data_IF_233419682771
#
_entry.id   IF_233419682771
#
_cell.length_a   1.000
_cell.length_b   1.000
_cell.length_c   1.000
_cell.angle_alpha   90.00
_cell.angle_beta   90.00
_cell.angle_gamma   90.00
#
_symmetry.space_group_name_H-M   'P 1'
#
loop_
_entity.id
_entity.type
_entity.pdbx_description
1 polymer ?
#
# COMPACT_ATOMS: atom_id res chain seq x y z
N UNK A 1 -27.10 -17.92 1.26
CA UNK A 1 -26.18 -17.05 2.60
C UNK A 1 -25.78 -15.82 1.03
N UNK A 2 -25.84 -14.28 1.23
CA UNK A 2 -25.59 -13.65 0.26
C UNK A 2 -24.31 -13.40 0.45
N UNK A 3 -23.05 -13.60 -0.16
CA UNK A 3 -21.59 -13.08 0.19
C UNK A 3 -22.07 -11.62 0.29
N UNK A 4 -21.88 -10.65 1.46
CA UNK A 4 -21.57 -9.17 1.23
C UNK A 4 -20.63 -8.85 0.07
N UNK A 5 -21.00 -8.23 -0.95
CA UNK A 5 -20.21 -7.87 -1.83
C UNK A 5 -18.97 -6.43 -1.27
N UNK A 6 -18.35 -7.01 -1.61
CA UNK A 6 -17.23 -5.79 -1.32
C UNK A 6 -17.31 -4.43 -2.18
N UNK A 7 -17.27 -3.23 -1.91
CA UNK A 7 -17.80 -1.95 -2.79
C UNK A 7 -16.81 -1.84 -3.71
N UNK A 8 -17.20 -1.59 -4.85
CA UNK A 8 -16.63 -1.07 -5.92
C UNK A 8 -14.92 -0.64 -5.65
N UNK A 9 -15.61 0.66 -5.25
CA UNK A 9 -14.46 1.73 -4.58
C UNK A 9 -13.24 1.23 -3.88
N UNK A 10 -13.74 0.24 -3.04
CA UNK A 10 -13.03 -0.17 -2.26
C UNK A 10 -11.65 -1.17 -2.99
N UNK A 11 -12.47 -1.57 -4.24
CA UNK A 11 -11.43 -2.22 -4.95
C UNK A 11 -10.76 -1.48 -6.03
N UNK A 12 -11.36 -0.60 -6.43
CA UNK A 12 -10.50 0.65 -6.90
C UNK A 12 -9.16 1.35 -6.37
N UNK A 13 -9.88 1.37 -4.90
CA UNK A 13 -8.55 2.09 -3.87
C UNK A 13 -7.38 1.29 -3.88
N UNK A 14 -7.73 -0.40 -3.42
CA UNK A 14 -6.78 -1.12 -3.13
C UNK A 14 -5.74 -1.81 -5.23
N UNK A 15 -6.87 -1.79 -6.03
CA UNK A 15 -5.95 -1.82 -7.11
C UNK A 15 -4.99 -0.70 -7.26
N UNK A 16 -5.44 0.86 -7.03
CA UNK A 16 -4.29 1.90 -6.97
C UNK A 16 -3.43 1.38 -6.47
N UNK A 17 -3.55 1.36 -5.11
CA UNK A 17 -2.42 0.59 -4.51
C UNK A 17 -1.36 -0.41 -4.31
N UNK A 18 -2.18 -1.32 -5.55
CA UNK A 18 -1.00 -2.56 -6.05
C UNK A 18 -0.46 -1.45 -7.16
N UNK A 19 -0.97 -1.34 -7.66
CA UNK A 19 0.06 -0.39 -9.03
C UNK A 19 0.67 0.67 -8.82
N UNK A 20 1.21 1.34 -7.65
CA UNK A 20 1.91 2.03 -6.88
C UNK A 20 3.10 1.49 -6.50
N UNK A 21 2.76 -0.20 -5.85
CA UNK A 21 3.77 -0.69 -5.25
C UNK A 21 4.22 -1.71 -6.25
N UNK A 22 3.54 -1.69 -7.62
CA UNK A 22 4.18 -2.64 -8.42
C UNK A 22 5.18 -1.64 -9.26
N UNK A 23 5.22 -0.20 -9.38
CA UNK A 23 5.86 0.53 -9.88
C UNK A 23 7.25 0.76 -9.37
N UNK A 24 7.18 0.70 -8.10
CA UNK A 24 7.92 1.10 -6.21
C UNK A 24 9.25 -0.35 -7.32
N UNK A 25 8.03 -1.62 -7.03
CA UNK A 25 9.15 -2.86 -7.35
C UNK A 25 9.89 -2.89 -8.62
N UNK A 26 9.44 -2.19 -9.66
CA UNK A 26 9.82 -2.29 -11.21
C UNK A 26 10.91 -1.15 -11.08
N UNK A 27 11.30 -0.14 -10.19
CA UNK A 27 12.47 1.20 -9.57
C UNK A 27 13.13 0.05 -8.99
N UNK A 28 13.19 -0.29 -8.13
CA UNK A 28 13.80 -1.36 -7.12
C UNK A 28 14.82 -2.19 -7.94
N UNK A 29 14.22 -3.27 -8.59
CA UNK A 29 15.17 -4.36 -9.73
C UNK A 29 15.39 -3.93 -10.85
N UNK A 30 14.62 -2.87 -11.92
CA UNK A 30 14.65 -3.03 -13.26
C UNK A 30 15.10 -1.97 -13.15
N UNK A 31 15.16 -0.62 -13.04
CA UNK A 31 15.03 0.80 -13.00
C UNK A 31 15.79 1.06 -11.85
N UNK A 32 17.73 1.04 -11.38
CA UNK A 32 18.27 1.43 -10.21
C UNK A 32 18.24 2.90 -10.60
N UNK A 33 18.51 3.11 -11.65
CA UNK A 33 18.58 4.75 -12.38
C UNK A 33 17.84 5.87 -11.84
N UNK A 34 16.37 5.14 -11.98
CA UNK A 34 15.68 5.98 -11.25
C UNK A 34 15.19 6.45 -9.77
N UNK A 35 16.04 5.35 -9.21
CA UNK A 35 16.66 5.42 -7.52
C UNK A 35 17.82 6.36 -7.58
N UNK A 36 18.96 6.08 -8.52
CA UNK A 36 20.01 6.79 -8.46
C UNK A 36 19.92 8.48 -8.08
N UNK A 37 18.78 9.16 -9.12
CA UNK A 37 18.12 10.24 -9.79
C UNK A 37 17.74 10.63 -8.14
N UNK A 38 17.05 10.06 -7.44
CA UNK A 38 16.60 10.47 -6.64
C UNK A 38 17.56 11.05 -4.81
N UNK A 39 18.60 10.80 -5.26
CA UNK A 39 20.18 10.86 -4.24
C UNK A 39 20.25 9.66 -3.54
N UNK A 40 19.81 8.32 -3.61
CA UNK A 40 19.98 7.17 -2.94
C UNK A 40 21.38 7.07 -3.38
N UNK A 41 22.19 6.22 -2.88
CA UNK A 41 23.67 5.46 -3.75
C UNK A 41 22.79 4.32 -3.92
N UNK A 42 23.59 3.75 -4.98
CA UNK A 42 22.90 2.12 -5.91
C UNK A 42 23.98 1.78 -5.86
N UNK A 43 25.56 2.32 -5.85
CA UNK A 43 26.35 1.67 -5.78
C UNK A 43 27.47 1.13 -4.90
N UNK A 44 27.71 -0.33 -5.72
CA UNK A 44 28.53 -1.49 -3.83
C UNK A 44 27.33 -2.21 -3.75
N UNK A 45 27.96 -3.61 -3.54
CA UNK A 45 27.12 -4.56 -3.03
C UNK A 45 26.50 -4.05 -1.44
N UNK A 46 26.99 -3.77 -0.74
CA UNK A 46 26.09 -3.04 0.43
C UNK A 46 24.59 -2.92 0.15
N UNK A 47 25.10 -1.54 -0.37
CA UNK A 47 23.51 -0.73 -1.29
C UNK A 47 22.45 -1.32 -1.79
N UNK A 48 23.28 -2.11 -3.22
CA UNK A 48 22.29 -3.07 -3.79
C UNK A 48 21.42 -3.86 -3.21
N UNK A 49 22.10 -4.49 -2.09
CA UNK A 49 21.44 -5.93 -0.67
C UNK A 49 20.32 -4.71 -0.45
N UNK A 50 20.55 -3.74 -0.38
CA UNK A 50 19.32 -2.87 0.78
C UNK A 50 18.28 -2.60 -0.48
N UNK A 51 18.65 -2.23 -1.51
CA UNK A 51 17.49 -2.12 -2.96
C UNK A 51 16.96 -3.30 -2.73
N UNK A 52 17.47 -4.13 -3.18
CA UNK A 52 16.84 -5.53 -3.42
C UNK A 52 16.02 -5.89 -2.34
N UNK A 53 15.90 -5.84 -1.29
CA UNK A 53 15.22 -5.93 0.27
C UNK A 53 14.26 -5.33 0.00
N UNK A 54 14.35 -3.83 0.04
CA UNK A 54 12.88 -3.01 -0.08
C UNK A 54 12.52 -3.63 -1.02
N UNK A 55 12.95 -3.57 -2.48
CA UNK A 55 12.15 -4.39 -3.65
C UNK A 55 11.27 -5.28 -3.63
N UNK A 56 12.03 -6.40 -2.89
CA UNK A 56 11.41 -7.44 -2.48
C UNK A 56 10.49 -7.86 -1.35
N UNK A 57 10.51 -6.84 -0.51
CA UNK A 57 9.59 -6.81 0.62
C UNK A 57 7.92 -6.20 0.02
N UNK A 58 8.51 -5.00 -1.18
CA UNK A 58 7.41 -4.28 -1.69
C UNK A 58 6.83 -5.50 -2.79
N UNK A 59 7.29 -6.19 -3.41
CA UNK A 59 6.88 -7.01 -4.34
C UNK A 59 5.79 -7.90 -3.40
N UNK A 60 6.39 -9.05 -2.17
CA UNK A 60 5.64 -9.19 -1.75
C UNK A 60 4.10 -9.04 -0.83
N UNK A 61 4.31 -7.99 -0.34
CA UNK A 61 3.05 -6.96 -0.29
C UNK A 61 2.10 -6.94 -1.53
N UNK A 62 2.85 -6.04 -2.67
CA UNK A 62 1.91 -6.24 -3.71
C UNK A 62 1.26 -7.84 -4.26
N UNK A 63 2.38 -8.87 -4.36
CA UNK A 63 1.32 -9.76 -4.82
C UNK A 63 0.13 -10.58 -3.37
N UNK A 64 0.34 -10.10 -2.21
CA UNK A 64 -0.41 -10.70 -1.15
C UNK A 64 -1.83 -9.68 -1.32
N UNK A 65 -1.49 -8.40 -1.99
CA UNK A 65 -2.37 -7.26 -1.92
C UNK A 65 -3.44 -7.89 -2.98
N UNK A 66 -2.66 -8.69 -4.33
CA UNK A 66 -3.23 -9.34 -5.60
C UNK A 66 -4.23 -10.69 -5.08
N UNK A 67 -3.57 -10.88 -4.32
CA UNK A 67 -4.16 -12.01 -4.07
C UNK A 67 -5.16 -12.13 -3.43
N UNK A 68 -5.19 -11.30 -2.73
CA UNK A 68 -6.57 -10.58 -1.29
C UNK A 68 -7.79 -10.12 -2.90
N UNK A 69 -7.42 -8.99 -3.26
CA UNK A 69 -8.11 -8.41 -4.74
C UNK A 69 -9.11 -9.98 -5.56
N UNK A 70 -7.96 -10.93 -5.70
CA UNK A 70 -8.93 -12.42 -6.53
C UNK A 70 -9.88 -13.01 -5.62
N UNK A 71 -9.23 -12.98 -4.48
CA UNK A 71 -10.22 -14.20 -3.57
C UNK A 71 -11.45 -13.23 -3.09
N UNK A 72 -11.27 -11.82 -3.03
CA UNK A 72 -12.51 -11.21 -2.70
C UNK A 72 -13.23 -11.81 -1.10
N UNK A 73 -12.09 -11.98 -0.14
CA UNK A 73 -12.43 -12.03 1.16
C UNK A 73 -12.45 -10.52 1.85
N UNK A 74 -13.91 -10.43 2.52
CA UNK A 74 -13.84 -9.31 3.44
C UNK A 74 -12.94 -9.01 4.67
N UNK A 75 -12.08 -10.34 4.86
CA UNK A 75 -11.77 -10.55 6.24
C UNK A 75 -9.74 -10.46 5.61
N UNK A 76 -9.75 -10.63 4.54
CA UNK A 76 -8.45 -10.60 4.18
C UNK A 76 -7.77 -9.16 3.50
N UNK A 77 -9.23 -8.74 3.15
CA UNK A 77 -9.23 -7.20 2.86
C UNK A 77 -9.02 -6.29 3.93
N UNK A 78 -9.61 -6.64 4.96
CA UNK A 78 -9.28 -5.94 6.54
C UNK A 78 -7.63 -5.90 7.13
N UNK A 79 -7.12 -7.20 6.59
CA UNK A 79 -6.02 -7.15 7.20
C UNK A 79 -4.73 -6.69 5.93
N UNK A 80 -4.90 -6.17 4.53
CA UNK A 80 -4.42 -5.69 3.76
C UNK A 80 -4.43 -4.27 4.15
N UNK A 81 -5.64 -3.57 4.15
CA UNK A 81 -6.18 -2.44 4.35
C UNK A 81 -5.31 -1.90 5.63
N UNK A 82 -4.64 -2.37 6.77
CA UNK A 82 -4.82 -2.69 7.85
C UNK A 82 -3.17 -2.24 7.77
N UNK A 83 -2.08 -3.19 7.03
CA UNK A 83 -0.81 -2.83 6.64
C UNK A 83 -0.93 -1.75 5.79
N UNK A 84 -1.59 -1.37 5.32
CA UNK A 84 -1.39 -0.08 4.18
C UNK A 84 -1.36 0.99 4.67
N UNK A 85 -2.28 0.74 5.92
CA UNK A 85 -2.43 2.22 6.89
C UNK A 85 -0.70 2.73 7.44
N UNK A 86 -0.58 1.40 8.01
CA UNK A 86 0.77 1.41 8.51
C UNK A 86 2.03 2.24 7.74
N UNK A 87 1.80 1.58 6.50
CA UNK A 87 2.91 2.07 5.63
C UNK A 87 2.89 3.43 5.25
N UNK A 88 1.72 3.51 5.03
CA UNK A 88 1.32 4.42 4.91
C UNK A 88 1.58 5.93 5.60
N UNK A 89 0.40 5.35 7.01
CA UNK A 89 1.28 5.84 8.13
C UNK A 89 2.46 6.29 8.44
N UNK A 90 3.86 5.64 7.96
CA UNK A 90 5.07 5.89 8.32
C UNK A 90 5.69 6.38 7.16
N UNK A 91 5.60 6.17 6.05
CA UNK A 91 5.96 6.78 4.78
C UNK A 91 5.86 8.51 4.88
N UNK A 92 4.26 8.66 5.10
CA UNK A 92 3.98 9.91 5.78
C UNK A 92 4.72 10.76 6.61
N UNK A 93 5.66 10.23 7.88
CA UNK A 93 6.46 10.52 8.68
C UNK A 93 7.87 11.13 7.93
N UNK A 94 8.34 9.72 7.39
CA UNK A 94 9.00 9.71 7.09
C UNK A 94 9.81 10.83 5.66
N UNK A 95 8.62 10.46 4.33
CA UNK A 95 8.94 11.38 3.29
C UNK A 95 9.40 12.88 3.11
N UNK A 96 8.58 13.78 4.05
CA UNK A 96 8.98 15.08 4.37
C UNK A 96 10.41 15.50 5.54
N UNK A 97 10.63 14.12 6.17
CA UNK A 97 12.08 14.51 7.15
C UNK A 97 12.99 14.04 5.98
N UNK A 98 13.07 12.95 5.26
CA UNK A 98 13.95 12.59 4.38
C UNK A 98 14.01 12.94 2.49
N UNK A 99 13.35 14.06 2.29
CA UNK A 99 12.83 14.39 0.98
C UNK A 99 13.97 13.91 -0.32
N UNK A 100 13.17 13.20 -1.15
CA UNK A 100 14.15 12.77 -2.43
C UNK A 100 14.67 14.00 -3.42
N UNK A 101 15.54 13.62 -3.81
CA UNK A 101 16.59 14.71 -4.93
C UNK A 101 15.57 15.04 -6.00
N UNK A 102 14.89 14.02 -6.39
CA UNK A 102 14.03 14.15 -7.70
C UNK A 102 12.88 14.07 -7.44
N UNK A 103 12.13 14.28 -6.10
CA UNK A 103 10.78 14.54 -5.85
C UNK A 103 9.82 15.07 -6.96
N UNK A 104 8.84 14.76 -7.45
CA UNK A 104 8.16 15.43 -8.63
C UNK A 104 7.31 16.53 -7.32
N UNK A 105 6.78 16.85 -6.52
CA UNK A 105 6.09 17.62 -5.82
C UNK A 105 6.77 17.88 -4.65
N UNK A 106 6.82 19.00 -4.34
CA UNK A 106 7.43 19.47 -3.10
C UNK A 106 7.29 19.05 -1.43
N UNK A 107 8.22 18.40 -0.50
CA UNK A 107 7.72 17.86 0.74
C UNK A 107 6.22 18.22 1.20
N UNK A 108 5.84 19.55 1.50
CA UNK A 108 4.70 19.94 1.89
C UNK A 108 3.41 19.71 1.01
N UNK A 109 3.52 18.81 -0.28
CA UNK A 109 2.41 18.49 -1.24
C UNK A 109 2.73 17.18 -1.01
N UNK A 110 3.73 16.37 -1.15
CA UNK A 110 3.79 15.26 -0.54
C UNK A 110 3.00 14.91 0.81
N UNK A 111 3.52 15.28 1.72
CA UNK A 111 2.76 15.19 3.42
C UNK A 111 1.47 14.76 3.09
N UNK A 112 0.86 16.30 2.47
CA UNK A 112 -0.47 16.42 2.07
C UNK A 112 -1.48 15.45 1.59
N UNK A 113 -0.86 14.86 -0.17
CA UNK A 113 -0.74 14.10 -0.64
C UNK A 113 -1.46 12.36 0.39
N UNK A 114 0.01 12.51 1.20
CA UNK A 114 -0.35 10.65 2.12
C UNK A 114 -1.30 11.21 3.01
N UNK A 115 -1.92 11.96 4.26
CA UNK A 115 -2.95 12.39 4.58
C UNK A 115 -3.77 12.28 4.02
N UNK A 116 -3.90 12.26 2.82
CA UNK A 116 -5.41 11.96 1.92
C UNK A 116 -5.74 10.40 1.57
N UNK A 117 -4.47 10.23 1.05
CA UNK A 117 -4.44 8.41 1.32
C UNK A 117 -5.10 7.45 2.10
N UNK A 118 -4.23 8.16 3.20
CA UNK A 118 -4.62 7.78 4.48
C UNK A 118 -6.41 7.84 5.31
N UNK A 119 -7.06 8.81 5.26
CA UNK A 119 -7.85 9.24 4.86
C UNK A 119 -8.81 8.37 4.46
N UNK A 120 -8.75 7.91 2.99
CA UNK A 120 -9.13 7.19 1.67
C UNK A 120 -9.05 5.81 2.78
N UNK A 121 -7.95 5.50 3.29
CA UNK A 121 -7.83 3.81 3.17
C UNK A 121 -8.14 3.79 4.82
N UNK A 122 -8.73 4.90 5.92
CA UNK A 122 -9.31 4.72 7.19
C UNK A 122 -10.88 4.41 6.67
N UNK A 123 -11.16 5.32 5.59
CA UNK A 123 -12.68 4.87 5.65
C UNK A 123 -12.92 3.35 4.68
N UNK A 124 -11.90 2.83 4.05
CA UNK A 124 -11.66 1.97 3.65
C UNK A 124 -12.27 0.36 4.52
N UNK A 125 -10.83 0.61 5.30
CA UNK A 125 -10.93 -0.79 6.63
C UNK A 125 -12.14 -0.26 7.50
N UNK A 126 -13.02 0.96 7.90
CA UNK A 126 -14.13 0.98 8.73
C UNK A 126 -15.27 0.66 8.14
N UNK A 127 -15.36 0.66 6.67
CA UNK A 127 -16.36 0.22 5.61
C UNK A 127 -16.23 -1.31 5.71
N UNK A 128 -15.09 -1.97 5.46
CA UNK A 128 -15.02 -3.33 5.48
C UNK A 128 -15.15 -4.04 6.59
N UNK A 129 -14.44 -3.34 7.88
CA UNK A 129 -14.84 -3.70 9.56
C UNK A 129 -16.26 -4.09 9.74
N UNK A 130 -17.24 -2.78 9.34
CA UNK A 130 -18.36 -2.79 9.98
C UNK A 130 -19.13 -4.50 8.56
N UNK A 131 -18.91 -4.40 7.60
CA UNK A 131 -18.91 -5.77 6.65
C UNK A 131 -18.84 -6.85 7.07
N UNK A 132 -17.63 -6.67 7.79
CA UNK A 132 -17.40 -8.36 7.96
C UNK A 132 -17.84 -8.18 10.05
N UNK A 133 -18.58 -7.31 10.30
CA UNK A 133 -18.97 -7.30 11.54
C UNK A 133 -20.24 -7.45 11.62
N UNK A 134 -20.90 -7.32 10.46
CA UNK A 134 -22.47 -7.67 9.77
C UNK A 134 -22.16 -9.28 9.42
N UNK A 135 -21.15 -9.35 8.95
CA UNK A 135 -21.39 -11.41 8.58
C UNK A 135 -21.70 -11.80 9.91
N UNK A 136 -20.57 -11.88 10.76
CA UNK A 136 -20.24 -12.62 11.94
C UNK A 136 -21.63 -12.66 12.87
N UNK A 137 -22.33 -11.62 12.78
CA UNK A 137 -23.75 -10.84 13.59
C UNK A 137 -25.02 -12.39 13.08
N UNK A 138 -24.69 -12.37 11.83
CA UNK A 138 -25.72 -12.79 10.39
C UNK A 138 -25.72 -14.58 10.57
N UNK A 139 -24.36 -15.14 11.03
CA UNK A 139 -23.67 -16.22 11.51
C UNK A 139 -24.13 -16.69 12.53
N UNK A 140 -24.00 -16.04 13.82
CA UNK A 140 -24.48 -15.85 14.83
C UNK A 140 -26.03 -16.44 15.69
N UNK A 141 -27.03 -15.68 14.66
CA UNK A 141 -28.48 -15.57 14.45
C UNK A 141 -28.56 -17.32 13.80
N UNK A 142 -28.20 -17.82 12.76
CA UNK A 142 -28.15 -18.63 12.19
C UNK A 142 -28.20 -20.28 12.27
#
# INVERSE_FOLDING_TARGET
MANPKIPIWINIVQGLLILIMLQQTYMFFLDPQTIAASGIMTEGIPNLNLLYKFGARTAAMALLSIIVMITQNPRYFLVILLMNLFREGLETIIDPLYPLANAPVSPSIDFIMHIVIIAIELWAFITMYKIVRQMDEKVAEG
#
